data_IF_008813978211
#
_entry.id   IF_008813978211
#
_cell.length_a   1.000
_cell.length_b   1.000
_cell.length_c   1.000
_cell.angle_alpha   90.00
_cell.angle_beta   90.00
_cell.angle_gamma   90.00
#
_symmetry.space_group_name_H-M   'P 1'
#
loop_
_entity.id
_entity.type
_entity.pdbx_description
1 polymer ?
#
# COMPACT_ATOMS: atom_id res chain seq x y z
N UNK A 1 25.16 10.55 32.75
CA UNK A 1 23.60 10.40 32.91
C UNK A 1 23.27 10.19 31.40
N UNK A 2 23.20 9.22 30.59
CA UNK A 2 22.99 9.05 29.18
C UNK A 2 21.42 8.65 29.17
N UNK A 3 20.14 9.53 28.85
CA UNK A 3 18.77 9.15 28.58
C UNK A 3 18.77 8.65 27.42
N UNK A 4 18.86 7.56 26.83
CA UNK A 4 18.42 6.69 25.80
C UNK A 4 16.95 6.47 25.78
N UNK A 5 16.28 7.66 25.22
CA UNK A 5 14.74 7.50 24.80
C UNK A 5 14.37 6.52 24.51
N UNK A 6 13.94 5.09 25.00
CA UNK A 6 13.19 4.07 24.64
C UNK A 6 12.65 4.75 22.58
N UNK A 7 12.73 4.01 21.92
CA UNK A 7 12.18 3.83 20.55
C UNK A 7 10.83 3.29 21.02
N UNK A 8 9.80 3.80 20.32
CA UNK A 8 8.77 3.20 20.80
C UNK A 8 8.67 1.27 19.91
N UNK A 9 8.43 0.76 20.87
CA UNK A 9 8.65 -0.36 20.64
C UNK A 9 6.59 -0.84 21.02
N UNK A 10 6.09 -0.11 20.02
CA UNK A 10 4.63 -0.80 19.38
C UNK A 10 4.69 -2.04 20.08
N UNK A 11 4.19 -3.08 21.11
CA UNK A 11 4.01 -4.64 20.48
C UNK A 11 3.35 -4.94 19.18
N UNK A 12 3.28 -5.19 18.27
CA UNK A 12 2.79 -6.42 17.42
C UNK A 12 0.89 -6.75 17.59
N UNK A 13 0.88 -7.21 18.65
CA UNK A 13 -0.51 -7.06 19.28
C UNK A 13 -1.87 -6.25 19.14
N UNK A 14 -1.52 -5.47 20.02
CA UNK A 14 -1.80 -4.39 20.29
C UNK A 14 -2.79 -3.57 19.11
N UNK A 15 -1.77 -3.30 18.23
CA UNK A 15 -2.18 -3.07 16.58
C UNK A 15 -3.00 -3.61 15.88
N UNK A 16 -2.60 -5.45 16.36
CA UNK A 16 -3.69 -5.92 14.92
C UNK A 16 -5.18 -6.18 15.61
N UNK A 17 -4.89 -6.36 17.16
CA UNK A 17 -6.40 -6.11 18.25
C UNK A 17 -7.17 -4.85 17.91
N UNK A 18 -6.33 -3.48 17.53
CA UNK A 18 -6.77 -2.59 17.09
C UNK A 18 -7.80 -2.74 16.25
N UNK A 19 -7.19 -3.14 14.69
CA UNK A 19 -7.74 -3.01 13.67
C UNK A 19 -8.83 -4.11 13.25
N UNK A 20 -9.02 -5.41 14.21
CA UNK A 20 -9.91 -6.20 14.17
C UNK A 20 -11.02 -5.38 14.97
N UNK A 21 -11.09 -4.54 16.14
CA UNK A 21 -11.58 -3.75 16.77
C UNK A 21 -12.63 -2.59 16.30
N UNK A 22 -11.82 -1.89 15.24
CA UNK A 22 -12.73 -0.86 15.10
C UNK A 22 -13.20 -1.16 13.04
N UNK A 23 -13.61 -0.79 12.71
CA UNK A 23 -14.29 -0.28 11.08
C UNK A 23 -13.19 0.38 10.02
N UNK A 24 -12.89 -0.18 9.23
CA UNK A 24 -11.59 0.60 8.85
C UNK A 24 -12.40 1.00 7.36
N UNK A 25 -12.85 2.88 7.30
CA UNK A 25 -13.23 2.99 6.33
C UNK A 25 -11.90 3.19 4.94
N UNK A 26 -11.23 3.61 5.59
CA UNK A 26 -9.71 3.66 4.41
C UNK A 26 -8.35 3.50 4.75
N UNK A 27 -7.54 2.78 3.76
CA UNK A 27 -6.63 2.05 4.27
C UNK A 27 -6.00 2.92 3.08
N UNK A 28 -4.58 3.45 3.31
CA UNK A 28 -3.63 4.20 3.00
C UNK A 28 -2.87 3.22 3.12
N UNK A 29 -1.50 2.93 2.24
CA UNK A 29 -0.55 1.98 2.68
C UNK A 29 0.28 2.38 1.32
N UNK A 30 1.99 2.22 2.20
CA UNK A 30 2.71 2.42 0.91
C UNK A 30 3.36 0.90 0.72
N UNK A 31 3.29 0.76 -0.39
CA UNK A 31 4.50 -0.83 -0.76
C UNK A 31 6.06 -0.43 -1.35
N UNK A 32 7.03 -1.34 -0.99
CA UNK A 32 8.03 -0.76 -1.35
C UNK A 32 8.53 -1.17 -2.98
N UNK A 33 7.25 -2.26 -3.35
CA UNK A 33 7.47 -3.01 -4.41
C UNK A 33 5.86 -3.82 -5.01
N UNK A 34 5.88 -3.33 -6.35
CA UNK A 34 4.67 -4.51 -6.94
C UNK A 34 5.37 -5.56 -7.51
N UNK A 35 4.89 -6.57 -7.73
CA UNK A 35 5.36 -7.72 -8.27
C UNK A 35 4.70 -7.98 -9.86
N UNK A 36 4.99 -8.23 -10.65
CA UNK A 36 4.46 -8.82 -11.73
C UNK A 36 3.33 -9.53 -12.09
N UNK A 37 3.10 -10.43 -11.06
CA UNK A 37 1.65 -11.08 -10.74
C UNK A 37 0.44 -10.23 -10.11
N UNK A 38 0.75 -8.77 -9.69
CA UNK A 38 0.21 -7.68 -8.80
C UNK A 38 -0.01 -7.90 -7.58
N UNK A 39 1.64 -9.13 -6.82
CA UNK A 39 1.91 -8.80 -5.29
C UNK A 39 2.31 -7.77 -4.61
N UNK A 40 1.55 -7.22 -3.80
CA UNK A 40 2.07 -5.96 -2.77
C UNK A 40 2.75 -6.31 -1.77
N UNK A 41 4.02 -5.58 -2.02
CA UNK A 41 5.25 -6.21 -1.04
C UNK A 41 5.79 -4.98 -0.36
N UNK A 42 5.72 -5.23 1.35
CA UNK A 42 6.29 -3.66 2.04
C UNK A 42 7.86 -4.06 2.29
N UNK A 43 8.62 -3.45 2.67
CA UNK A 43 10.08 -3.43 3.45
C UNK A 43 10.26 -3.77 4.64
N UNK A 44 9.00 -3.69 5.48
CA UNK A 44 8.97 -3.43 7.27
C UNK A 44 8.06 -5.02 7.37
N UNK A 45 9.03 -6.23 7.24
CA UNK A 45 8.31 -7.72 7.44
C UNK A 45 7.58 -7.83 8.34
N UNK A 46 8.30 -7.04 9.62
CA UNK A 46 7.38 -7.20 10.82
C UNK A 46 6.25 -6.80 11.21
N UNK A 47 5.72 -5.85 10.53
CA UNK A 47 4.32 -4.97 9.77
C UNK A 47 3.70 -5.90 9.18
N UNK A 48 4.12 -6.56 8.70
CA UNK A 48 3.03 -7.34 7.39
C UNK A 48 1.87 -7.90 7.77
N UNK A 49 2.02 -8.57 9.18
CA UNK A 49 0.56 -9.14 9.31
C UNK A 49 -0.83 -8.22 9.98
N UNK A 50 0.12 -6.65 10.12
CA UNK A 50 -1.03 -5.50 10.46
C UNK A 50 -1.24 -4.94 9.44
N UNK A 51 -0.15 -4.82 8.40
CA UNK A 51 -0.89 -4.01 7.23
C UNK A 51 -1.63 -4.57 6.45
N UNK A 52 -1.43 -6.08 6.05
CA UNK A 52 -2.39 -6.99 5.81
C UNK A 52 -3.85 -7.04 6.57
N UNK A 53 -3.80 -7.38 7.30
CA UNK A 53 -5.27 -7.06 7.94
C UNK A 53 -5.77 -5.31 8.42
N UNK A 54 -5.69 -4.42 8.03
CA UNK A 54 -5.41 -2.89 7.38
C UNK A 54 -6.28 -2.76 6.28
N UNK A 55 -5.31 -3.44 5.63
CA UNK A 55 -5.76 -4.16 3.81
C UNK A 55 -6.86 -4.78 3.50
N UNK A 56 -7.30 -5.43 4.21
CA UNK A 56 -8.23 -6.85 4.23
C UNK A 56 -9.44 -6.21 4.79
N UNK A 57 -9.95 -5.43 6.01
CA UNK A 57 -10.91 -4.71 6.27
C UNK A 57 -10.94 -3.56 6.22
N UNK A 58 -10.94 -2.86 4.99
CA UNK A 58 -10.75 -1.58 4.50
C UNK A 58 -11.79 -1.59 3.30
N UNK A 59 -12.25 -0.45 3.87
CA UNK A 59 -13.82 -0.40 2.54
C UNK A 59 -13.12 -0.17 1.40
N UNK A 60 -12.06 1.01 1.53
CA UNK A 60 -11.55 1.84 0.58
C UNK A 60 -10.49 1.63 0.63
N UNK A 61 -9.47 1.11 0.03
CA UNK A 61 -7.72 1.20 -0.30
C UNK A 61 -6.93 1.40 -1.55
N UNK A 62 -6.12 2.32 -0.86
CA UNK A 62 -5.24 3.10 -1.86
C UNK A 62 -4.10 2.80 -1.27
N UNK A 63 -2.95 2.41 -2.54
CA UNK A 63 -1.74 2.02 -2.65
C UNK A 63 -1.03 3.21 -2.85
N UNK A 64 0.30 3.30 -2.21
CA UNK A 64 1.19 4.35 -2.65
C UNK A 64 2.56 3.09 -3.14
N UNK A 65 3.39 3.82 -4.49
CA UNK A 65 4.22 2.31 -4.66
C UNK A 65 5.55 3.81 -4.46
N UNK A 66 6.61 3.04 -3.30
CA UNK A 66 7.73 4.17 -3.28
C UNK A 66 8.79 3.53 -4.02
N UNK A 67 9.00 2.19 -4.56
CA UNK A 67 9.72 1.79 -5.51
C UNK A 67 11.49 1.73 -4.99
N UNK A 68 11.46 1.28 -3.02
CA UNK A 68 12.76 1.29 -2.69
C UNK A 68 13.07 -0.18 -2.96
N UNK A 69 14.44 -0.50 -3.42
CA UNK A 69 14.46 -1.88 -3.43
C UNK A 69 15.29 -2.46 -2.10
N UNK A 70 14.20 -3.06 -1.55
CA UNK A 70 14.65 -3.82 0.08
C UNK A 70 15.33 -5.03 -0.31
N UNK A 71 16.34 -5.19 0.58
CA UNK A 71 17.02 -6.85 0.50
C UNK A 71 15.92 -7.88 0.96
N UNK A 72 14.82 -7.71 2.21
CA UNK A 72 13.64 -8.39 2.69
C UNK A 72 12.57 -7.40 2.44
N UNK A 73 11.42 -7.82 1.61
CA UNK A 73 9.75 -7.96 1.38
C UNK A 73 9.20 -8.98 1.81
N UNK A 74 8.07 -8.44 2.54
CA UNK A 74 6.47 -9.08 2.61
C UNK A 74 5.28 -8.90 2.25
N UNK A 75 4.87 -9.65 1.48
CA UNK A 75 3.51 -9.54 1.26
C UNK A 75 2.45 -9.21 1.87
N UNK A 76 1.92 -8.13 1.54
CA UNK A 76 0.57 -7.87 2.39
C UNK A 76 -0.67 -7.73 1.68
N UNK A 77 -0.65 -8.20 0.21
CA UNK A 77 -2.13 -8.07 -0.61
C UNK A 77 -1.77 -8.34 -2.28
N UNK A 78 -2.94 -7.95 -2.95
CA UNK A 78 -2.50 -7.80 -4.57
C UNK A 78 -2.94 -6.29 -4.86
N UNK A 79 -2.71 -6.17 -5.94
CA UNK A 79 -3.34 -5.09 -6.82
C UNK A 79 -5.19 -4.78 -7.16
N UNK A 80 -5.27 -5.96 -7.29
CA UNK A 80 -6.78 -6.00 -7.39
C UNK A 80 -7.70 -5.64 -6.75
N UNK A 81 -7.14 -6.14 -5.21
CA UNK A 81 -7.89 -5.22 -3.96
C UNK A 81 -8.23 -3.95 -3.98
N UNK A 82 -6.86 -3.19 -4.19
CA UNK A 82 -6.73 -1.76 -4.62
C UNK A 82 -7.69 -1.31 -5.31
N UNK A 83 -8.39 0.15 -4.93
CA UNK A 83 -9.21 0.87 -5.55
C UNK A 83 -8.30 2.26 -6.37
N UNK A 84 -7.46 2.76 -5.59
CA UNK A 84 -6.68 3.36 -6.40
C UNK A 84 -4.80 3.23 -5.54
N UNK A 85 -4.19 3.70 -6.95
CA UNK A 85 -2.60 3.73 -6.77
C UNK A 85 -2.13 5.06 -7.14
N UNK A 86 -1.28 5.87 -6.10
CA UNK A 86 -0.20 6.36 -6.11
C UNK A 86 1.20 6.42 -6.57
N UNK A 87 1.46 6.96 -7.87
CA UNK A 87 2.64 6.33 -8.31
C UNK A 87 3.37 7.58 -8.25
N UNK A 88 4.89 7.85 -7.74
CA UNK A 88 5.76 9.05 -8.32
C UNK A 88 5.86 9.01 -9.08
N UNK A 89 6.13 10.25 -10.10
CA UNK A 89 6.70 10.75 -11.54
C UNK A 89 7.68 9.37 -11.91
N UNK A 90 8.77 9.78 -11.10
CA UNK A 90 10.10 9.09 -11.52
C UNK A 90 10.00 7.20 -11.32
N UNK A 91 8.83 6.87 -11.43
CA UNK A 91 8.50 5.26 -10.88
C UNK A 91 7.34 4.88 -12.41
N UNK A 92 6.43 6.18 -12.50
CA UNK A 92 5.17 5.72 -13.37
C UNK A 92 5.62 4.83 -14.12
N UNK A 93 6.22 5.43 -15.14
CA UNK A 93 6.76 4.00 -16.36
C UNK A 93 7.18 3.33 -15.91
N UNK A 94 8.06 2.64 -14.90
CA UNK A 94 8.44 1.07 -14.71
C UNK A 94 6.41 0.68 -14.39
N UNK A 95 6.05 0.87 -14.00
CA UNK A 95 4.41 0.69 -13.19
C UNK A 95 3.26 0.74 -14.38
N UNK A 96 3.36 1.70 -15.44
CA UNK A 96 2.21 2.05 -16.17
C UNK A 96 2.10 1.04 -16.39
N UNK A 97 2.57 0.18 -17.81
CA UNK A 97 1.92 -1.02 -18.13
C UNK A 97 0.75 -1.97 -17.97
N UNK A 98 1.53 -2.45 -16.01
CA UNK A 98 1.30 -2.87 -15.48
C UNK A 98 -0.31 -2.77 -15.13
N UNK A 99 -0.60 -1.82 -14.62
CA UNK A 99 -1.58 -0.80 -14.23
C UNK A 99 -2.83 -0.67 -15.02
N UNK A 100 -2.32 -0.32 -16.23
CA UNK A 100 -3.44 -0.18 -17.74
C UNK A 100 -3.98 -1.62 -17.49
N UNK A 101 -2.90 -2.89 -17.55
CA UNK A 101 -3.67 -4.15 -17.66
C UNK A 101 -4.32 -4.66 -16.79
N UNK A 102 -4.21 -3.94 -15.66
CA UNK A 102 -5.34 -4.28 -14.28
C UNK A 102 -6.12 -3.12 -14.34
N UNK A 103 -6.57 -3.40 -15.52
CA UNK A 103 -7.88 -1.92 -15.59
C UNK A 103 -7.76 -0.63 -14.86
N UNK A 104 -6.80 -0.34 -14.69
CA UNK A 104 -6.76 0.93 -13.83
C UNK A 104 -6.44 2.10 -14.74
N UNK A 105 -7.04 3.32 -14.41
CA UNK A 105 -7.13 4.30 -15.33
C UNK A 105 -6.26 5.42 -14.22
N UNK A 106 -5.85 6.94 -15.26
CA UNK A 106 -5.16 7.63 -14.58
C UNK A 106 -6.46 9.05 -14.18
N UNK A 107 -6.66 8.96 -12.71
CA UNK A 107 -7.90 9.83 -12.35
C UNK A 107 -7.84 11.21 -12.09
N UNK A 108 -6.17 11.59 -11.79
CA UNK A 108 -5.60 12.52 -11.39
C UNK A 108 -3.59 12.75 -11.78
N UNK A 109 -2.99 13.93 -12.56
CA UNK A 109 -2.41 13.94 -12.68
C UNK A 109 -1.69 14.96 -12.02
N UNK A 110 -0.41 14.88 -11.13
CA UNK A 110 0.30 16.87 -11.13
C UNK A 110 1.41 16.25 -11.41
N UNK A 111 2.58 17.25 -11.27
CA UNK A 111 4.27 16.93 -11.53
C UNK A 111 4.46 16.20 -10.69
N UNK A 112 4.31 15.99 -9.85
CA UNK A 112 5.15 15.16 -8.82
C UNK A 112 4.25 13.45 -8.90
N UNK A 113 3.25 13.33 -9.13
CA UNK A 113 2.43 12.41 -9.17
C UNK A 113 1.51 12.10 -10.07
N UNK A 114 1.21 10.19 -9.95
CA UNK A 114 -0.44 10.07 -10.99
C UNK A 114 -0.88 8.93 -10.12
N UNK A 115 -2.19 9.43 -9.54
CA UNK A 115 -3.48 8.64 -9.07
C UNK A 115 -4.12 7.74 -10.59
N UNK A 116 -3.69 6.71 -10.41
CA UNK A 116 -4.70 5.29 -10.68
C UNK A 116 -5.55 5.38 -10.02
N UNK A 117 -6.99 4.55 -11.00
CA UNK A 117 -8.26 4.53 -10.08
C UNK A 117 -8.55 3.20 -11.00
N UNK A 118 -9.19 2.15 -10.22
CA UNK A 118 -10.07 0.77 -10.77
C UNK A 118 -11.07 1.62 -11.17
N UNK A 119 -10.75 1.25 -12.82
CA UNK A 119 -12.11 1.92 -13.52
C UNK A 119 -13.26 1.31 -12.78
N UNK A 120 -13.35 -0.08 -12.67
CA UNK A 120 -14.90 -0.53 -11.70
C UNK A 120 -15.94 0.56 -10.79
N UNK A 121 -14.77 1.10 -10.35
CA UNK A 121 -14.91 2.02 -9.32
C UNK A 121 -15.51 3.71 -9.50
N UNK A 122 -15.13 3.58 -10.96
CA UNK A 122 -15.80 5.21 -11.62
C UNK A 122 -17.19 5.08 -12.35
N UNK A 123 -17.85 3.78 -12.16
CA UNK A 123 -18.78 3.47 -12.93
C UNK A 123 -19.97 2.96 -11.84
N UNK A 124 -20.14 3.03 -10.70
CA UNK A 124 -20.61 2.94 -9.57
C UNK A 124 -20.97 4.53 -8.77
#
# INVERSE_FOLDING_TARGET
MKCCAPTPHWPEKPLEQALQHFTITHSILEISHLDADGTLNINVPRLAAAWQLCFDHAQNKTVIVAADPAPSTAAIGHLHQAENVIVSRSINEQYQQQLQSADFVILYTSNECFTWSNRERLQE
#
